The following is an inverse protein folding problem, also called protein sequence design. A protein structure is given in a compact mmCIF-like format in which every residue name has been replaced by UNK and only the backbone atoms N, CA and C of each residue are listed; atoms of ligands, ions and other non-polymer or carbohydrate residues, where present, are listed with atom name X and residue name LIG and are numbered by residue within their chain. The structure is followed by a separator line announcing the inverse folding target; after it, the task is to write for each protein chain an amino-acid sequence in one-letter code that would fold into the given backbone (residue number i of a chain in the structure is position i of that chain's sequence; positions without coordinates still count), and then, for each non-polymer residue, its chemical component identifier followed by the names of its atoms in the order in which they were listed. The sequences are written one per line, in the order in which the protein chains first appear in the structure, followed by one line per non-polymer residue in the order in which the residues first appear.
data_IF_581667174379
#
_entry.id   IF_581667174379
#
_cell.length_a   1.000
_cell.length_b   1.000
_cell.length_c   1.000
_cell.angle_alpha   90.00
_cell.angle_beta   90.00
_cell.angle_gamma   90.00
#
_symmetry.space_group_name_H-M   'P 1'
#
loop_
_entity.id
_entity.type
_entity.pdbx_description
1 polymer ?
#
# COMPACT_ATOMS: atom_id res chain seq x y z
N UNK A 1 26.15 -9.15 -4.42
CA UNK A 1 25.17 -9.35 -3.34
C UNK A 1 23.68 -9.44 -3.78
N UNK A 2 23.15 -10.19 -3.73
CA UNK A 2 21.53 -10.19 -4.76
C UNK A 2 20.44 -9.58 -3.57
N UNK A 3 20.00 -8.54 -3.66
CA UNK A 3 18.64 -8.26 -2.64
C UNK A 3 17.45 -8.42 -3.51
N UNK A 4 16.55 -9.51 -2.45
CA UNK A 4 15.34 -10.47 -2.61
C UNK A 4 14.41 -9.12 -3.33
N UNK A 5 13.92 -7.76 -2.65
CA UNK A 5 12.87 -7.09 -3.02
C UNK A 5 14.00 -5.61 -3.62
N UNK A 6 13.50 -5.08 -4.78
CA UNK A 6 13.81 -3.80 -4.99
C UNK A 6 12.77 -2.75 -5.12
N UNK A 7 12.87 -1.69 -5.81
CA UNK A 7 11.83 -0.56 -6.34
C UNK A 7 11.53 -1.10 -7.57
N UNK A 8 9.90 -0.86 -7.42
CA UNK A 8 8.88 -1.17 -8.61
C UNK A 8 8.76 -2.95 -8.59
N UNK A 9 9.22 -3.05 -7.31
CA UNK A 9 8.58 -5.01 -7.25
C UNK A 9 9.55 -5.63 -8.41
N UNK A 10 11.06 -4.86 -8.37
CA UNK A 10 12.07 -6.28 -8.78
C UNK A 10 12.61 -6.84 -8.05
N UNK A 11 12.53 -8.45 -8.59
CA UNK A 11 13.61 -9.10 -7.73
C UNK A 11 14.74 -9.46 -8.25
N UNK A 12 15.88 -9.69 -7.36
CA UNK A 12 17.15 -9.79 -7.74
C UNK A 12 17.88 -8.93 -8.26
N UNK A 13 18.27 -7.86 -7.45
CA UNK A 13 19.11 -6.64 -8.09
C UNK A 13 20.22 -7.19 -7.48
N UNK A 14 21.22 -6.92 -7.82
CA UNK A 14 22.59 -7.00 -7.72
C UNK A 14 22.43 -5.80 -7.69
N UNK A 15 23.45 -5.74 -6.35
CA UNK A 15 24.40 -4.44 -5.89
C UNK A 15 25.96 -5.03 -5.59
N UNK A 16 26.75 -3.60 -5.63
CA UNK A 16 28.16 -3.97 -4.07
C UNK A 16 27.64 -3.66 -3.29
N UNK A 17 28.51 -4.37 -2.20
CA UNK A 17 27.80 -4.39 -0.62
C UNK A 17 28.89 -4.36 -0.11
N UNK A 18 29.22 -3.57 1.16
CA UNK A 18 30.73 -3.68 2.24
C UNK A 18 29.69 -3.63 3.22
N UNK A 19 29.88 -4.42 4.28
CA UNK A 19 28.99 -4.23 5.48
C UNK A 19 30.14 -4.56 6.58
N UNK A 20 30.27 -4.42 8.13
CA UNK A 20 30.77 -4.69 8.76
C UNK A 20 29.63 -4.26 9.93
N UNK A 21 30.51 -4.46 11.50
CA UNK A 21 30.07 -3.56 12.47
C UNK A 21 30.57 -2.48 13.05
N UNK A 22 29.94 -1.41 13.99
CA UNK A 22 31.14 -0.42 14.41
C UNK A 22 29.82 -0.12 15.63
N UNK A 23 31.00 0.84 16.43
CA UNK A 23 30.09 1.44 17.21
C UNK A 23 29.67 3.11 17.10
N UNK A 24 28.31 3.42 17.61
CA UNK A 24 27.34 4.21 17.10
C UNK A 24 27.63 5.22 18.09
N UNK A 25 29.04 6.33 18.76
CA UNK A 25 28.72 6.72 19.78
C UNK A 25 28.07 8.26 19.48
N UNK A 26 27.06 9.02 20.67
CA UNK A 26 26.61 10.29 20.56
C UNK A 26 27.29 10.45 22.35
N UNK A 27 27.37 11.81 22.34
CA UNK A 27 27.82 12.35 23.94
C UNK A 27 26.33 12.18 24.31
N UNK A 28 26.56 11.90 25.91
CA UNK A 28 25.69 11.60 26.49
C UNK A 28 25.04 10.06 26.89
N UNK A 29 25.08 9.44 26.11
CA UNK A 29 24.65 8.42 25.97
C UNK A 29 25.81 6.94 25.45
N UNK A 30 25.51 5.60 25.98
CA UNK A 30 26.66 4.47 26.15
C UNK A 30 26.49 4.33 24.42
N UNK A 31 27.85 4.09 23.78
CA UNK A 31 28.66 3.37 23.02
C UNK A 31 26.99 2.50 22.31
N UNK A 32 26.38 2.34 21.06
CA UNK A 32 26.37 1.03 20.80
C UNK A 32 26.42 0.17 19.62
N UNK A 33 26.87 -0.83 19.19
CA UNK A 33 27.05 -1.65 18.11
C UNK A 33 25.91 -1.33 17.51
N UNK A 34 26.64 -1.04 15.98
CA UNK A 34 25.01 -0.82 15.04
C UNK A 34 26.04 -1.46 13.39
N UNK A 35 25.23 -2.21 12.85
CA UNK A 35 25.87 -2.48 11.43
C UNK A 35 25.56 -1.61 10.17
N UNK A 36 26.51 -1.62 9.70
CA UNK A 36 26.57 -0.62 8.83
C UNK A 36 26.98 -1.12 7.50
N UNK A 37 26.32 -0.90 5.89
CA UNK A 37 25.90 -1.24 4.93
C UNK A 37 26.45 -0.29 3.92
N UNK A 38 27.42 -0.39 3.69
CA UNK A 38 28.22 0.70 1.89
C UNK A 38 27.40 -0.08 0.56
N UNK A 39 26.53 0.68 0.07
CA UNK A 39 25.93 0.18 -1.26
C UNK A 39 26.39 1.16 -2.41
N UNK A 40 27.35 0.38 -3.70
CA UNK A 40 27.22 0.92 -5.36
C UNK A 40 26.58 -0.04 -6.10
N UNK A 41 25.48 1.19 -6.66
CA UNK A 41 25.13 0.48 -7.76
C UNK A 41 25.22 0.21 -9.09
N UNK A 42 26.54 -1.40 -9.38
CA UNK A 42 26.85 -1.20 -10.81
C UNK A 42 26.66 -0.73 -11.58
N UNK A 43 25.23 -0.66 -11.80
CA UNK A 43 24.71 0.22 -13.47
C UNK A 43 24.96 1.88 -13.21
N UNK A 44 25.55 2.32 -11.76
CA UNK A 44 25.45 3.88 -12.00
C UNK A 44 24.27 4.50 -11.74
N UNK A 45 23.26 4.08 -12.11
CA UNK A 45 22.18 4.55 -11.79
C UNK A 45 21.68 5.49 -10.43
N UNK A 46 22.45 5.23 -9.61
CA UNK A 46 22.03 5.68 -8.10
C UNK A 46 23.52 5.47 -7.18
N UNK A 47 23.83 7.04 -6.34
CA UNK A 47 25.19 7.06 -5.97
C UNK A 47 24.87 6.81 -4.94
N UNK A 48 26.80 6.04 -4.56
CA UNK A 48 26.97 5.29 -3.43
C UNK A 48 25.70 5.12 -2.18
N UNK A 49 25.52 4.84 -1.26
CA UNK A 49 24.59 4.96 -0.07
C UNK A 49 24.75 4.29 1.05
N UNK A 50 25.09 4.82 2.10
CA UNK A 50 25.00 4.05 3.60
C UNK A 50 23.72 3.60 4.45
N UNK A 51 23.60 2.32 4.62
CA UNK A 51 22.68 2.21 5.45
C UNK A 51 22.66 1.50 6.79
N UNK A 52 22.34 1.63 7.90
CA UNK A 52 22.41 1.03 9.15
C UNK A 52 21.62 0.30 9.60
N UNK A 53 21.70 -0.39 10.73
CA UNK A 53 20.86 -1.69 11.56
C UNK A 53 21.57 -1.69 13.22
N UNK A 54 20.35 -1.10 14.19
CA UNK A 54 20.92 -1.37 15.29
C UNK A 54 20.38 -3.18 15.51
N UNK A 55 20.02 -3.92 14.88
CA UNK A 55 19.90 -5.39 15.05
C UNK A 55 21.34 -5.51 13.73
N UNK A 56 22.23 -6.11 14.86
CA UNK A 56 24.17 -6.31 14.07
C UNK A 56 23.82 -7.99 13.34
N UNK A 57 22.92 -8.59 14.11
CA UNK A 57 22.84 -10.01 13.02
C UNK A 57 22.46 -10.22 12.01
N UNK A 58 21.46 -8.90 11.65
CA UNK A 58 20.78 -9.25 10.48
C UNK A 58 21.72 -8.93 8.86
N UNK A 59 21.41 -9.76 8.24
CA UNK A 59 21.78 -9.98 6.84
C UNK A 59 22.28 -8.44 5.62
N UNK A 60 23.19 -8.41 5.72
CA UNK A 60 23.31 -6.79 4.87
C UNK A 60 21.90 -6.76 3.51
N UNK A 61 21.59 -7.74 2.64
CA UNK A 61 20.73 -7.17 2.12
C UNK A 61 19.54 -7.29 2.12
N UNK A 62 19.21 -7.84 3.62
CA UNK A 62 17.46 -7.90 4.79
C UNK A 62 17.56 -6.31 5.07
N UNK A 63 18.60 -5.93 5.52
CA UNK A 63 18.45 -4.21 6.07
C UNK A 63 18.51 -3.94 4.72
N UNK A 64 18.55 -4.04 3.37
CA UNK A 64 18.06 -2.73 2.20
C UNK A 64 16.74 -3.22 1.88
N UNK A 65 16.42 -4.32 1.77
CA UNK A 65 14.74 -4.90 1.28
C UNK A 65 14.37 -4.18 2.45
N UNK A 66 14.27 -4.25 4.13
CA UNK A 66 13.61 -3.67 4.42
C UNK A 66 13.81 -1.91 4.42
N UNK A 67 14.11 -1.36 3.94
CA UNK A 67 14.86 0.16 3.66
C UNK A 67 13.68 0.40 2.46
N UNK A 68 13.56 -0.88 1.23
CA UNK A 68 13.19 -0.45 -0.09
C UNK A 68 11.86 -0.51 0.47
N UNK A 69 11.34 -1.25 1.46
CA UNK A 69 9.73 -1.26 1.97
C UNK A 69 9.45 -0.22 2.56
N UNK A 70 10.20 0.86 2.80
CA UNK A 70 10.02 2.21 3.12
C UNK A 70 8.94 3.00 2.14
N UNK A 71 9.34 2.95 1.11
CA UNK A 71 8.78 3.53 0.36
C UNK A 71 7.14 3.09 0.17
N UNK A 72 6.72 2.40 0.36
CA UNK A 72 5.36 1.57 0.41
C UNK A 72 4.26 3.24 1.90
N UNK A 73 5.05 3.72 2.84
CA UNK A 73 4.71 4.68 3.33
C UNK A 73 4.29 5.87 2.44
N UNK A 74 5.07 6.08 1.59
CA UNK A 74 4.72 7.51 0.80
C UNK A 74 3.76 7.29 -0.16
N UNK A 75 3.62 6.01 -0.63
CA UNK A 75 2.73 5.15 -1.71
C UNK A 75 0.99 5.56 -0.87
N UNK A 76 1.25 4.51 0.81
CA UNK A 76 -0.30 4.88 1.58
C UNK A 76 -0.52 6.47 1.83
N UNK A 77 0.27 7.30 2.26
CA UNK A 77 -0.14 8.51 1.89
C UNK A 77 -0.08 9.30 0.62
N UNK A 78 -0.10 8.95 -0.75
CA UNK A 78 -0.27 9.39 -1.92
C UNK A 78 -1.95 8.55 -1.88
N UNK A 79 -2.24 7.35 -1.60
CA UNK A 79 -3.33 7.09 -1.88
C UNK A 79 -4.56 7.53 -1.20
N UNK A 80 -4.32 7.43 0.31
CA UNK A 80 -5.18 7.88 1.17
C UNK A 80 -5.51 9.21 1.18
N UNK A 81 -4.28 10.19 0.55
CA UNK A 81 -5.23 11.69 -0.10
C UNK A 81 -5.88 11.47 -1.18
N UNK A 82 -5.42 10.99 -2.37
CA UNK A 82 -5.98 10.61 -3.57
C UNK A 82 -7.55 9.99 -3.71
N UNK A 83 -7.49 8.33 -2.35
CA UNK A 83 -8.86 8.11 -2.65
C UNK A 83 -9.47 8.56 -1.67
N UNK A 84 -9.55 9.14 -0.17
CA UNK A 84 -9.84 9.04 1.33
C UNK A 84 -10.03 10.49 1.48
N UNK A 85 -9.57 11.22 0.75
CA UNK A 85 -10.04 12.35 0.99
C UNK A 85 -9.18 13.24 2.05
N UNK A 86 -8.27 12.74 2.44
CA UNK A 86 -7.29 13.10 3.39
C UNK A 86 -7.04 14.68 3.71
N UNK A 87 -6.20 15.62 2.44
CA UNK A 87 -6.53 16.61 2.27
C UNK A 87 -7.59 17.57 1.78
N UNK A 88 -8.88 16.93 1.21
CA UNK A 88 -9.47 17.60 0.68
C UNK A 88 -10.89 17.92 1.92
N UNK A 89 -10.32 17.79 2.69
CA UNK A 89 -11.91 17.81 4.10
C UNK A 89 -11.96 19.15 4.29
N UNK A 90 -13.15 19.55 4.65
CA UNK A 90 -13.71 21.22 4.81
C UNK A 90 -14.08 21.26 6.18
N UNK A 91 -13.22 20.40 7.43
CA UNK A 91 -13.35 20.67 8.51
C UNK A 91 -12.74 22.08 9.13
N UNK A 92 -12.73 22.72 10.08
CA UNK A 92 -12.71 24.40 10.31
C UNK A 92 -11.70 23.89 11.93
N UNK A 93 -11.25 22.98 12.50
CA UNK A 93 -11.21 23.07 13.53
C UNK A 93 -9.88 21.98 13.75
N UNK A 94 -9.02 22.28 14.31
CA UNK A 94 -7.75 21.61 14.70
C UNK A 94 -7.94 19.98 15.80
N UNK A 95 -8.67 20.07 16.34
CA UNK A 95 -9.47 18.80 16.58
C UNK A 95 -10.19 17.97 16.05
N UNK A 96 -10.83 18.01 14.83
CA UNK A 96 -11.73 18.01 13.73
C UNK A 96 -10.36 17.29 13.08
N UNK A 97 -9.74 17.72 12.15
CA UNK A 97 -8.66 17.44 11.99
C UNK A 97 -7.53 15.92 12.72
N UNK A 98 -7.19 16.45 13.71
CA UNK A 98 -6.76 15.46 15.04
C UNK A 98 -7.02 14.37 14.97
N UNK A 99 -8.53 14.25 15.00
CA UNK A 99 -9.92 13.14 14.84
C UNK A 99 -10.12 12.04 13.54
N UNK A 100 -10.04 12.81 12.25
CA UNK A 100 -10.23 12.44 11.23
C UNK A 100 -9.17 11.97 10.65
N UNK A 101 -8.24 12.23 10.52
CA UNK A 101 -6.62 11.83 9.96
C UNK A 101 -6.35 10.44 10.19
N UNK A 102 -6.37 10.28 11.45
CA UNK A 102 -5.74 8.75 11.88
C UNK A 102 -7.50 8.09 11.45
N UNK A 103 -8.27 8.38 11.54
CA UNK A 103 -9.46 7.34 11.11
C UNK A 103 -9.01 7.29 9.89
N UNK A 104 -8.95 8.27 9.11
CA UNK A 104 -8.98 7.81 7.39
C UNK A 104 -7.62 6.74 7.15
N UNK A 105 -6.64 7.01 7.64
CA UNK A 105 -5.55 6.17 7.89
C UNK A 105 -5.88 4.29 8.53
N UNK A 106 -6.83 4.32 9.34
CA UNK A 106 -7.48 3.62 10.02
C UNK A 106 -8.34 2.67 8.65
N UNK A 107 -9.16 3.49 8.00
CA UNK A 107 -9.83 3.02 7.08
C UNK A 107 -9.29 2.62 5.99
N UNK A 108 -8.16 3.33 5.35
CA UNK A 108 -6.98 2.46 4.81
C UNK A 108 -6.61 0.81 4.90
N UNK A 109 -6.58 1.14 6.52
CA UNK A 109 -5.78 -0.46 6.45
C UNK A 109 -6.89 -1.77 6.34
N UNK A 110 -7.97 -1.46 6.91
CA UNK A 110 -9.29 -1.85 6.59
C UNK A 110 -9.47 -2.42 5.26
N UNK A 111 -9.42 -1.50 4.47
CA UNK A 111 -9.51 -1.74 3.15
C UNK A 111 -8.50 -2.36 2.37
N UNK A 112 -7.36 -2.35 3.06
CA UNK A 112 -6.23 -3.11 2.48
C UNK A 112 -6.23 -4.75 2.85
N UNK A 113 -6.68 -4.91 4.22
CA UNK A 113 -7.43 -6.12 4.88
C UNK A 113 -8.05 -7.15 4.04
N UNK A 114 -9.35 -6.08 3.91
CA UNK A 114 -10.35 -6.93 3.49
C UNK A 114 -10.26 -7.33 1.89
N UNK A 115 -9.36 -6.17 1.20
CA UNK A 115 -8.54 -6.98 -0.48
C UNK A 115 -7.70 -7.84 -0.87
N UNK A 116 -7.45 -8.18 0.69
CA UNK A 116 -5.87 -9.58 0.61
C UNK A 116 -7.38 -10.60 1.13
N UNK A 117 -8.81 -10.46 1.24
CA UNK A 117 -9.44 -11.89 1.34
C UNK A 117 -10.65 -12.04 -0.11
N UNK A 118 -10.85 -10.60 -0.58
CA UNK A 118 -11.32 -10.67 -1.93
C UNK A 118 -10.81 -10.72 -3.29
N UNK A 119 -9.48 -10.30 -2.81
CA UNK A 119 -8.26 -10.11 -4.78
C UNK A 119 -7.80 -11.28 -4.26
N UNK A 120 -7.42 -11.82 -5.69
CA UNK A 120 -6.53 -13.35 -5.54
C UNK A 120 -5.57 -13.28 -6.54
N UNK A 121 -4.48 -13.83 -6.39
CA UNK A 121 -3.79 -13.69 -7.97
C UNK A 121 -4.24 -14.03 -9.28
N UNK A 122 -5.19 -14.34 -9.52
CA UNK A 122 -6.25 -14.16 -10.79
C UNK A 122 -6.88 -13.18 -10.85
N UNK A 123 -7.21 -12.36 -10.33
CA UNK A 123 -8.35 -10.94 -9.71
C UNK A 123 -7.18 -10.38 -11.12
N UNK A 124 -8.01 -9.73 -11.75
CA UNK A 124 -8.02 -8.90 -13.13
C UNK A 124 -8.04 -7.62 -12.16
N UNK A 125 -6.82 -6.67 -12.89
CA UNK A 125 -7.24 -4.84 -12.32
C UNK A 125 -7.67 -4.40 -12.62
N UNK A 126 -8.89 -3.05 -12.35
CA UNK A 126 -9.82 -2.50 -13.15
C UNK A 126 -9.34 -1.35 -13.91
N UNK A 127 -9.14 -1.24 -14.60
CA UNK A 127 -8.52 -0.58 -15.75
C UNK A 127 -9.01 0.10 -17.02
N UNK A 128 -8.97 1.78 -17.33
CA UNK A 128 -9.44 2.32 -18.50
C UNK A 128 -9.18 1.71 -19.49
N UNK A 129 -10.42 1.62 -20.38
CA UNK A 129 -9.84 1.02 -21.91
C UNK A 129 -8.72 1.68 -22.87
N UNK A 130 -7.93 3.09 -22.16
CA UNK A 130 -6.46 3.68 -22.85
C UNK A 130 -5.42 3.46 -22.15
N UNK A 131 -5.32 2.82 -21.07
CA UNK A 131 -4.32 2.75 -19.94
C UNK A 131 -4.26 0.84 -19.51
N UNK A 132 -3.49 0.21 -19.96
CA UNK A 132 -3.25 -1.03 -19.28
C UNK A 132 -2.83 -1.29 -18.48
N UNK A 133 -3.40 -1.58 -17.16
CA UNK A 133 -2.85 -1.81 -15.73
C UNK A 133 -2.45 -3.18 -15.75
N UNK A 134 -1.26 -3.64 -15.03
CA UNK A 134 -0.75 -5.65 -14.54
C UNK A 134 -0.57 -5.33 -13.27
N UNK A 135 -1.27 -4.53 -12.23
CA UNK A 135 -0.84 -4.83 -11.22
C UNK A 135 -1.83 -3.90 -10.37
N UNK A 136 -2.58 -4.63 -9.49
CA UNK A 136 -3.63 -4.35 -8.45
C UNK A 136 -2.96 -3.34 -7.96
N UNK A 137 -4.09 -2.25 -7.77
CA UNK A 137 -3.74 -0.97 -7.32
C UNK A 137 -4.50 -0.45 -5.46
N UNK A 138 -4.36 0.21 -4.63
CA UNK A 138 -5.48 0.15 -3.81
C UNK A 138 -6.73 0.89 -4.24
N UNK A 139 -6.89 1.63 -5.71
CA UNK A 139 -7.88 1.97 -6.15
C UNK A 139 -8.48 0.34 -6.22
N UNK A 140 -8.43 -0.62 -7.15
CA UNK A 140 -8.91 -2.03 -7.00
C UNK A 140 -9.66 -2.40 -5.84
N UNK A 141 -8.34 -2.16 -4.53
CA UNK A 141 -8.97 -2.55 -3.37
C UNK A 141 -10.27 -2.08 -2.85
N UNK A 142 -10.38 -0.63 -2.71
CA UNK A 142 -11.51 -0.24 -2.36
C UNK A 142 -12.42 0.02 -3.54
N UNK A 143 -12.38 -0.49 -5.24
CA UNK A 143 -13.47 -0.59 -5.18
C UNK A 143 -14.02 -2.31 -5.25
N UNK A 144 -13.25 -2.78 -4.64
CA UNK A 144 -13.79 -4.38 -4.66
C UNK A 144 -14.19 -4.51 -3.41
N UNK A 145 -13.97 -3.45 -2.27
CA UNK A 145 -14.85 -3.34 -0.81
C UNK A 145 -16.36 -2.60 -1.21
N UNK A 146 -16.06 -1.49 -1.67
CA UNK A 146 -17.20 -0.82 -1.96
C UNK A 146 -18.44 -2.04 -2.96
N UNK A 147 -17.96 -2.44 -3.93
CA UNK A 147 -18.91 -3.28 -4.66
C UNK A 147 -19.07 -4.85 -3.43
N UNK A 148 -18.48 -5.40 -2.88
CA UNK A 148 -18.85 -6.22 -1.91
C UNK A 148 -19.81 -5.79 -0.79
N UNK A 149 -19.84 -4.45 -0.03
CA UNK A 149 -20.72 -3.88 0.37
C UNK A 149 -21.89 -3.27 0.02
N UNK A 150 -22.37 -3.02 -1.03
CA UNK A 150 -23.07 -2.82 -1.77
C UNK A 150 -24.26 -3.76 -2.33
N UNK A 151 -23.11 -4.55 -3.56
CA UNK A 151 -24.15 -6.14 -3.54
C UNK A 151 -25.00 -7.04 -2.49
N UNK A 152 -23.53 -6.65 -1.45
CA UNK A 152 -23.98 -7.63 -0.49
C UNK A 152 -25.45 -7.49 0.04
N UNK A 153 -25.49 -5.72 0.41
CA UNK A 153 -26.23 -4.91 1.00
C UNK A 153 -27.93 -4.66 0.40
N UNK A 154 -27.86 -4.44 -0.61
CA UNK A 154 -29.12 -4.51 -1.50
C UNK A 154 -30.03 -5.10 -1.13
N UNK A 155 -30.06 -6.51 -0.62
CA UNK A 155 -31.49 -7.17 -0.76
C UNK A 155 -31.45 -8.08 1.03
N UNK A 156 -30.49 -7.68 1.44
CA UNK A 156 -30.41 -8.39 2.93
C UNK A 156 -31.64 -8.47 3.70
N UNK A 157 -32.61 -7.60 3.26
CA UNK A 157 -34.09 -7.04 4.49
C UNK A 157 -35.25 -7.41 3.51
N UNK A 158 -34.97 -7.74 1.82
CA UNK A 158 -36.06 -7.88 1.03
C UNK A 158 -36.70 -9.20 1.36
N UNK A 159 -38.08 -8.95 1.15
CA UNK A 159 -39.23 -10.44 1.94
C UNK A 159 -38.81 -11.20 0.58
N UNK A 160 -38.91 -12.64 1.19
CA UNK A 160 -39.14 -13.79 0.12
C UNK A 160 -39.60 -13.80 -1.15
N UNK A 161 -41.04 -12.76 -0.60
CA UNK A 161 -41.81 -12.82 -2.11
C UNK A 161 -41.50 -12.16 -2.81
N UNK A 162 -41.15 -11.66 -3.40
CA UNK A 162 -40.71 -10.41 -4.47
C UNK A 162 -41.41 -9.81 -5.57
N UNK A 163 -41.86 -8.86 -5.64
CA UNK A 163 -42.35 -8.36 -6.57
C UNK A 163 -40.70 -8.63 -8.23
N UNK A 164 -41.60 -8.38 -9.07
CA UNK A 164 -40.72 -8.93 -10.65
C UNK A 164 -39.76 -7.46 -10.20
N UNK A 165 -38.23 -7.57 -10.18
CA UNK A 165 -37.58 -6.73 -10.28
C UNK A 165 -37.72 -5.72 -11.39
N UNK A 166 -37.98 -4.55 -11.37
CA UNK A 166 -37.88 -2.56 -12.68
C UNK A 166 -36.71 -3.22 -13.32
N UNK A 167 -35.32 -3.60 -12.45
CA UNK A 167 -34.20 -3.02 -13.36
C UNK A 167 -33.65 -4.71 -12.60
N UNK A 168 -33.42 -5.29 -14.30
CA UNK A 168 -32.27 -6.68 -14.07
C UNK A 168 -31.44 -6.57 -13.29
N UNK A 169 -30.61 -7.49 -12.49
CA UNK A 169 -29.59 -7.90 -11.59
C UNK A 169 -28.50 -7.28 -12.44
N UNK A 170 -28.61 -7.99 -13.84
CA UNK A 170 -26.73 -7.69 -14.41
C UNK A 170 -26.77 -5.91 -14.88
N UNK A 171 -27.94 -5.40 -15.07
CA UNK A 171 -27.57 -4.24 -15.14
C UNK A 171 -27.26 -3.35 -13.69
N UNK A 172 -28.17 -4.11 -12.82
CA UNK A 172 -27.61 -3.10 -11.52
C UNK A 172 -25.92 -3.42 -11.02
N UNK A 173 -25.35 -4.39 -11.15
CA UNK A 173 -24.67 -5.01 -10.96
C UNK A 173 -23.06 -4.01 -11.70
N UNK A 174 -23.69 -4.05 -13.44
CA UNK A 174 -22.80 -3.38 -13.69
C UNK A 174 -22.59 -1.64 -12.82
N UNK A 175 -23.65 -1.53 -13.21
CA UNK A 175 -23.84 0.22 -12.38
C UNK A 175 -23.10 0.23 -11.53
N UNK A 176 -23.27 -0.45 -10.46
CA UNK A 176 -22.71 -0.87 -9.48
C UNK A 176 -21.04 -0.65 -9.35
N UNK A 177 -20.58 -1.34 -10.34
CA UNK A 177 -19.23 -1.96 -10.57
C UNK A 177 -18.55 -0.38 -11.29
N UNK A 178 -19.02 0.21 -12.19
CA UNK A 178 -18.90 1.20 -12.73
C UNK A 178 -18.75 2.56 -11.59
N UNK A 179 -19.76 2.61 -10.38
CA UNK A 179 -19.29 3.51 -9.64
C UNK A 179 -18.52 3.36 -8.60
N UNK A 180 -18.24 1.98 -8.16
CA UNK A 180 -17.48 1.30 -7.09
C UNK A 180 -15.76 1.50 -7.77
N UNK A 181 -15.83 1.41 -8.95
CA UNK A 181 -14.31 1.86 -9.10
C UNK A 181 -14.14 2.96 -10.31
N UNK A 182 -15.05 4.39 -10.00
CA UNK A 182 -14.48 5.77 -10.08
C UNK A 182 -13.41 6.46 -9.90
N UNK A 183 -12.93 5.89 -9.71
CA UNK A 183 -11.79 6.53 -8.31
C UNK A 183 -10.70 7.17 -8.59
#
# INVERSE_FOLDING_TARGET
MTVSSWYGRKQGKTLEIASDTALWYRPGTPPKPIRWVLVRDPEGKRAPQAFFSTDTAREPADIIALFVRRWQVEVTFAETRAHLGVETQRQWSDKAIARTTPALLGLYSLISLWACDLLSTTSTPYAAAWYRKTNLTFTDAIGSVRLALWVGDVFQHSPPDREPQEIPPDRLVRMAEALCFAA
#
